data_IF_066347705436
#
_entry.id   IF_066347705436
#
_cell.length_a   1.000
_cell.length_b   1.000
_cell.length_c   1.000
_cell.angle_alpha   90.00
_cell.angle_beta   90.00
_cell.angle_gamma   90.00
#
_symmetry.space_group_name_H-M   'P 1'
#
loop_
_entity.id
_entity.type
_entity.pdbx_description
1 polymer ?
#
# COMPACT_ATOMS: atom_id res chain seq x y z
N UNK A 1 -20.56 9.89 16.98
CA UNK A 1 -21.62 11.13 16.66
C UNK A 1 -22.84 10.54 16.96
N UNK A 2 -23.44 10.23 17.97
CA UNK A 2 -24.82 9.78 17.99
C UNK A 2 -25.69 10.41 16.98
N UNK A 3 -26.48 9.33 16.48
CA UNK A 3 -27.33 9.60 15.50
C UNK A 3 -29.12 10.15 16.31
N UNK A 4 -29.54 11.03 16.11
CA UNK A 4 -30.41 11.66 16.57
C UNK A 4 -31.76 11.11 16.70
N UNK A 5 -31.70 10.25 15.41
CA UNK A 5 -32.68 9.55 15.17
C UNK A 5 -32.65 7.93 15.76
N UNK A 6 -31.56 7.33 15.66
CA UNK A 6 -31.77 6.08 16.57
C UNK A 6 -30.18 5.95 17.06
N UNK A 7 -30.53 6.24 19.18
CA UNK A 7 -29.05 6.30 19.94
C UNK A 7 -28.53 5.22 19.64
N UNK A 8 -28.48 4.07 19.27
CA UNK A 8 -27.85 3.09 19.02
C UNK A 8 -26.69 2.83 17.82
N UNK A 9 -27.15 4.14 16.41
CA UNK A 9 -26.03 3.97 15.92
C UNK A 9 -25.22 5.00 15.77
N UNK A 10 -23.95 4.75 15.24
CA UNK A 10 -22.96 6.13 15.47
C UNK A 10 -23.12 6.66 14.10
N UNK A 11 -23.61 7.64 13.60
CA UNK A 11 -23.74 8.40 12.58
C UNK A 11 -22.05 8.86 11.70
N UNK A 12 -21.40 8.95 12.36
CA UNK A 12 -19.61 8.61 12.00
C UNK A 12 -18.76 7.89 11.89
N UNK A 13 -19.28 6.79 11.74
CA UNK A 13 -18.92 5.64 11.75
C UNK A 13 -18.48 4.97 11.00
N UNK A 14 -18.76 5.20 9.51
CA UNK A 14 -17.72 5.43 8.12
C UNK A 14 -16.52 6.35 7.83
N UNK A 15 -16.53 7.14 9.37
CA UNK A 15 -15.12 8.16 8.81
C UNK A 15 -13.88 7.63 10.00
N UNK A 16 -12.89 7.27 8.84
CA UNK A 16 -11.75 7.44 9.60
C UNK A 16 -11.05 8.01 10.36
N UNK A 17 -10.28 7.98 11.09
CA UNK A 17 -9.15 8.97 11.84
C UNK A 17 -8.16 9.66 11.31
N UNK A 18 -7.62 9.17 10.32
CA UNK A 18 -6.95 9.91 9.18
C UNK A 18 -7.37 11.14 8.25
N UNK A 19 -9.00 11.07 8.13
CA UNK A 19 -9.80 11.67 7.72
C UNK A 19 -10.48 12.95 8.27
N UNK A 20 -10.78 12.57 9.97
CA UNK A 20 -10.86 13.31 11.13
C UNK A 20 -10.25 13.89 11.12
N UNK A 21 -8.68 13.79 11.10
CA UNK A 21 -7.57 14.46 11.87
C UNK A 21 -7.42 15.49 10.29
N UNK A 22 -7.25 15.14 8.80
CA UNK A 22 -7.35 15.77 7.51
C UNK A 22 -8.01 16.94 8.19
N UNK A 23 -9.65 16.88 8.70
CA UNK A 23 -10.81 17.55 8.75
C UNK A 23 -10.25 18.59 9.45
N UNK A 24 -9.75 18.10 10.59
CA UNK A 24 -9.47 19.45 11.47
C UNK A 24 -8.55 20.12 11.18
N UNK A 25 -7.36 19.72 10.90
CA UNK A 25 -6.28 20.50 10.00
C UNK A 25 -6.87 21.77 9.40
N UNK A 26 -7.86 21.40 7.75
CA UNK A 26 -8.26 21.84 7.02
C UNK A 26 -9.21 22.94 7.76
N UNK A 27 -10.04 22.50 8.77
CA UNK A 27 -10.46 23.71 9.23
C UNK A 27 -10.01 24.82 10.32
N UNK A 28 -9.32 24.39 10.65
CA UNK A 28 -8.29 25.75 11.23
C UNK A 28 -7.07 26.18 10.72
N UNK A 29 -7.36 25.44 8.83
CA UNK A 29 -6.26 26.25 8.46
C UNK A 29 -7.41 27.29 7.45
N UNK A 30 -8.33 27.03 6.96
CA UNK A 30 -9.74 27.68 6.83
C UNK A 30 -9.93 28.92 7.71
N UNK A 31 -9.94 28.51 8.69
CA UNK A 31 -10.29 29.74 9.71
C UNK A 31 -9.17 30.81 9.78
N UNK A 32 -8.26 30.57 9.85
CA UNK A 32 -6.90 31.15 9.54
C UNK A 32 -6.91 32.22 8.12
N UNK A 33 -6.67 31.40 7.30
CA UNK A 33 -6.78 32.20 5.78
C UNK A 33 -7.93 31.68 5.10
N UNK A 34 -9.20 32.01 5.31
CA UNK A 34 -10.36 31.72 4.08
C UNK A 34 -9.80 31.89 2.78
N UNK A 35 -10.08 30.62 1.80
CA UNK A 35 -9.72 31.05 0.50
C UNK A 35 -11.50 30.45 -0.11
N UNK A 36 -11.61 30.33 -0.95
CA UNK A 36 -12.06 29.15 -2.54
C UNK A 36 -11.79 28.27 -3.10
N UNK A 37 -10.37 28.16 -2.64
CA UNK A 37 -9.70 26.52 -3.18
C UNK A 37 -9.96 25.22 -2.07
N UNK A 38 -10.62 25.80 -0.75
CA UNK A 38 -11.13 24.53 0.36
C UNK A 38 -12.78 23.84 -0.43
N UNK A 39 -13.08 24.37 -1.10
CA UNK A 39 -14.36 24.36 -1.85
C UNK A 39 -14.26 23.53 -3.50
N UNK A 40 -13.38 24.36 -4.10
CA UNK A 40 -13.09 24.31 -5.40
C UNK A 40 -12.14 23.05 -5.59
N UNK A 41 -10.95 22.92 -5.04
CA UNK A 41 -9.65 21.78 -5.43
C UNK A 41 -10.11 20.75 -5.80
N UNK A 42 -11.49 20.04 -5.19
CA UNK A 42 -11.84 18.58 -5.85
C UNK A 42 -12.86 18.78 -6.61
N UNK A 43 -13.32 19.86 -7.42
CA UNK A 43 -14.27 19.91 -8.35
C UNK A 43 -13.84 20.46 -9.80
N UNK A 44 -12.30 21.06 -9.69
CA UNK A 44 -11.38 21.61 -10.49
C UNK A 44 -10.80 20.17 -10.90
N UNK A 45 -11.11 19.12 -12.16
CA UNK A 45 -10.29 18.26 -12.70
C UNK A 45 -9.09 19.13 -13.59
N UNK A 46 -8.83 19.89 -12.73
CA UNK A 46 -6.95 20.13 -13.26
C UNK A 46 -6.25 19.41 -12.42
N UNK A 47 -6.32 18.25 -13.80
CA UNK A 47 -5.72 16.67 -14.11
C UNK A 47 -3.71 17.68 -13.90
N UNK A 48 -3.27 17.82 -12.98
CA UNK A 48 -1.93 18.08 -13.68
C UNK A 48 -1.35 16.98 -14.70
N UNK A 49 -0.94 17.46 -15.62
CA UNK A 49 -0.91 16.94 -16.51
C UNK A 49 0.59 16.43 -16.62
N UNK A 50 0.34 14.78 -15.29
CA UNK A 50 1.63 14.14 -15.10
C UNK A 50 2.11 13.47 -16.20
N UNK A 51 3.41 13.87 -16.80
CA UNK A 51 4.09 12.76 -17.33
C UNK A 51 4.61 11.71 -16.95
N UNK A 52 4.81 10.71 -17.69
CA UNK A 52 5.28 9.45 -16.98
C UNK A 52 6.94 10.07 -16.44
N UNK A 53 7.53 11.02 -17.08
CA UNK A 53 9.29 11.43 -16.82
C UNK A 53 9.16 12.07 -15.45
N UNK A 54 8.23 12.73 -15.04
CA UNK A 54 7.91 13.54 -13.93
C UNK A 54 7.82 11.93 -12.79
N UNK A 55 7.06 11.23 -12.77
CA UNK A 55 7.12 10.31 -11.97
C UNK A 55 8.72 9.64 -12.27
N UNK A 56 9.42 9.37 -13.29
CA UNK A 56 10.05 8.75 -13.45
C UNK A 56 11.74 9.84 -12.45
N UNK A 57 11.49 10.81 -12.94
CA UNK A 57 12.52 12.19 -12.26
C UNK A 57 12.46 11.52 -10.37
N UNK A 58 11.04 11.47 -9.99
CA UNK A 58 10.97 11.32 -8.73
C UNK A 58 11.46 10.16 -8.13
N UNK A 59 11.07 8.94 -9.06
CA UNK A 59 11.86 7.97 -8.57
C UNK A 59 13.51 7.82 -8.35
N UNK A 60 14.08 8.22 -9.80
CA UNK A 60 15.04 8.52 -9.40
C UNK A 60 15.92 8.95 -8.43
N UNK A 61 15.58 10.26 -8.38
CA UNK A 61 15.65 11.11 -7.20
C UNK A 61 15.69 10.15 -6.04
N UNK A 62 14.60 9.62 -5.33
CA UNK A 62 14.39 8.68 -4.36
C UNK A 62 15.22 7.33 -4.06
N UNK A 63 15.89 6.79 -5.04
CA UNK A 63 16.07 5.74 -5.18
C UNK A 63 15.07 4.51 -5.40
N UNK A 64 13.90 4.44 -5.27
CA UNK A 64 12.81 3.46 -5.03
C UNK A 64 12.62 3.31 -6.27
N UNK A 65 11.57 2.32 -6.24
CA UNK A 65 11.12 1.54 -7.74
C UNK A 65 9.47 1.80 -6.89
N UNK A 66 8.95 1.61 -8.49
CA UNK A 66 7.29 1.62 -8.69
C UNK A 66 7.07 0.50 -9.00
N UNK A 67 5.40 -0.38 -8.61
CA UNK A 67 4.99 -1.27 -9.11
C UNK A 67 3.62 -1.16 -9.33
N UNK A 68 2.87 -1.60 -9.93
CA UNK A 68 1.46 -0.92 -10.45
C UNK A 68 1.05 -2.45 -11.28
N UNK A 69 -0.48 -3.00 -10.23
CA UNK A 69 -1.25 -4.27 -10.54
C UNK A 69 -2.13 -3.87 -11.10
N UNK A 70 -2.81 -4.29 -12.29
CA UNK A 70 -3.76 -3.44 -13.02
C UNK A 70 -4.81 -5.19 -13.11
N UNK A 71 -5.47 -5.11 -12.85
CA UNK A 71 -6.84 -6.06 -12.80
C UNK A 71 -7.98 -5.59 -13.87
N UNK A 72 -7.95 -6.28 -14.63
CA UNK A 72 -9.68 -5.60 -15.75
C UNK A 72 -10.21 -6.47 -16.17
N UNK A 73 -11.29 -6.14 -16.91
CA UNK A 73 -12.66 -6.86 -16.94
C UNK A 73 -13.30 -7.24 -16.35
N UNK A 74 -13.59 -6.25 -14.81
CA UNK A 74 -14.52 -6.46 -14.16
C UNK A 74 -15.43 -6.38 -14.18
N UNK A 75 -16.79 -6.77 -14.23
CA UNK A 75 -17.75 -6.81 -14.07
C UNK A 75 -18.73 -6.48 -12.74
N UNK A 76 -18.37 -5.28 -12.29
CA UNK A 76 -18.45 -4.84 -10.58
C UNK A 76 -19.04 -3.45 -11.02
N UNK A 77 -19.76 -3.48 -9.44
CA UNK A 77 -20.24 -1.95 -9.29
C UNK A 77 -19.23 -1.10 -8.48
N UNK A 78 -19.30 0.08 -9.09
CA UNK A 78 -18.33 1.68 -8.37
C UNK A 78 -18.04 1.03 -7.22
N UNK A 79 -19.16 1.33 -6.34
CA UNK A 79 -18.57 0.62 -5.11
C UNK A 79 -18.17 -0.61 -4.48
N UNK A 80 -18.29 -1.68 -5.08
CA UNK A 80 -17.05 -3.08 -5.04
C UNK A 80 -15.75 -2.73 -5.82
N UNK A 81 -15.78 -1.70 -6.43
CA UNK A 81 -14.53 -1.89 -7.40
C UNK A 81 -13.93 -1.10 -6.55
N UNK A 82 -14.32 0.30 -5.92
CA UNK A 82 -13.70 0.42 -4.41
C UNK A 82 -13.03 -0.20 -3.13
N UNK A 83 -14.26 -0.96 -2.93
CA UNK A 83 -14.08 -1.82 -1.92
C UNK A 83 -13.45 -2.31 -1.96
N UNK A 84 -13.00 -3.32 -3.13
CA UNK A 84 -11.93 -4.27 -3.95
C UNK A 84 -10.71 -3.92 -3.77
N UNK A 85 -10.51 -2.48 -4.50
CA UNK A 85 -9.06 -1.87 -4.75
C UNK A 85 -8.57 -1.34 -3.17
N UNK A 86 -9.06 -1.14 -2.29
CA UNK A 86 -8.70 -1.18 -0.84
C UNK A 86 -8.46 -2.15 0.05
N UNK A 87 -9.19 -3.57 -0.25
CA UNK A 87 -9.28 -4.90 0.23
C UNK A 87 -7.85 -5.21 -0.28
N UNK A 88 -7.25 -4.97 -1.58
CA UNK A 88 -5.96 -5.44 -2.38
C UNK A 88 -5.06 -5.10 -1.86
N UNK A 89 -4.96 -3.49 -1.79
CA UNK A 89 -4.00 -2.43 -1.18
C UNK A 89 -3.45 -2.60 0.09
N UNK A 90 -4.63 -3.31 1.15
CA UNK A 90 -4.32 -3.70 2.14
C UNK A 90 -3.87 -4.87 2.36
N UNK A 91 -4.18 -5.78 1.87
CA UNK A 91 -3.91 -7.63 1.53
C UNK A 91 -1.96 -7.26 1.00
N UNK A 92 -1.56 -6.51 0.25
CA UNK A 92 -0.73 -6.36 -0.62
C UNK A 92 0.40 -5.23 0.81
N UNK A 93 0.09 -4.80 1.46
CA UNK A 93 0.81 -3.60 2.18
C UNK A 93 0.99 -4.69 3.51
N UNK A 94 0.23 -5.83 3.88
CA UNK A 94 0.02 -6.66 5.46
C UNK A 94 1.19 -7.35 4.68
N UNK A 95 1.12 -8.10 3.68
CA UNK A 95 2.00 -9.12 3.07
C UNK A 95 3.37 -9.07 2.38
N UNK A 96 3.69 -7.49 1.90
CA UNK A 96 5.00 -6.54 1.26
C UNK A 96 5.95 -6.89 2.89
N UNK A 97 5.22 -6.20 3.95
CA UNK A 97 5.46 -5.89 5.56
C UNK A 97 6.59 -6.91 5.64
N UNK A 98 5.27 -8.52 5.79
CA UNK A 98 5.47 -9.84 6.03
C UNK A 98 6.78 -10.56 5.45
N UNK A 99 7.25 -10.12 4.11
CA UNK A 99 7.94 -10.58 3.75
C UNK A 99 9.23 -9.77 3.74
N UNK A 100 9.20 -8.75 4.74
CA UNK A 100 10.42 -7.32 4.61
C UNK A 100 10.36 -6.62 3.47
N UNK A 101 9.72 -6.44 2.45
CA UNK A 101 10.20 -5.44 1.33
C UNK A 101 9.46 -4.24 1.87
N UNK A 102 8.97 -3.35 2.89
CA UNK A 102 9.04 -2.37 3.54
C UNK A 102 8.15 -1.25 2.72
N UNK A 103 7.44 -1.23 2.01
CA UNK A 103 6.53 -0.27 0.93
C UNK A 103 6.80 1.17 1.80
N UNK A 104 6.50 2.12 0.99
CA UNK A 104 6.83 3.64 1.75
C UNK A 104 5.47 3.99 1.41
N UNK A 105 4.42 3.46 0.51
CA UNK A 105 3.05 3.69 0.25
C UNK A 105 2.45 2.39 -1.02
N UNK A 106 1.12 1.79 -0.30
CA UNK A 106 0.23 1.24 -0.93
C UNK A 106 -1.00 1.72 -1.31
N UNK A 107 -1.37 1.59 -2.05
CA UNK A 107 -2.99 2.57 -2.44
C UNK A 107 -3.57 1.56 -3.29
N UNK A 108 -5.03 1.82 -3.48
CA UNK A 108 -5.84 0.85 -4.40
C UNK A 108 -6.77 2.48 -4.97
N UNK A 109 -6.96 2.10 -6.88
CA UNK A 109 -7.55 3.06 -6.93
C UNK A 109 -8.05 2.31 -8.00
N UNK A 110 -9.90 2.74 -8.67
CA UNK A 110 -10.28 2.23 -9.80
C UNK A 110 -10.57 3.29 -11.03
N UNK A 111 -10.94 2.88 -12.56
CA UNK A 111 -11.36 4.01 -12.93
C UNK A 111 -12.94 4.06 -13.21
N UNK A 112 -13.42 2.95 -12.33
CA UNK A 112 -14.82 3.21 -11.90
C UNK A 112 -16.21 2.51 -13.01
N UNK A 113 -15.31 2.31 -13.64
CA UNK A 113 -15.87 1.10 -14.96
C UNK A 113 -15.65 -0.32 -14.71
N UNK A 114 -14.47 -0.69 -15.15
CA UNK A 114 -14.15 -2.29 -15.25
C UNK A 114 -12.97 -2.63 -15.04
N UNK A 115 -11.81 -1.34 -13.75
CA UNK A 115 -10.52 -1.83 -13.91
C UNK A 115 -10.23 -1.08 -12.44
N UNK A 116 -9.13 -2.00 -11.92
CA UNK A 116 -8.71 -1.73 -10.43
C UNK A 116 -6.87 -1.62 -10.44
N UNK A 117 -6.61 -0.59 -10.04
CA UNK A 117 -4.91 -0.40 -10.10
C UNK A 117 -5.03 -0.55 -8.35
N UNK A 118 -3.57 -1.19 -8.00
CA UNK A 118 -2.99 -0.97 -7.15
C UNK A 118 -1.32 -1.00 -7.40
N UNK A 119 -1.26 0.05 -6.70
CA UNK A 119 0.26 0.82 -6.39
C UNK A 119 0.95 0.38 -5.64
N UNK A 120 1.95 0.72 -5.51
CA UNK A 120 3.16 0.36 -4.38
C UNK A 120 4.73 1.09 -5.02
N UNK A 121 4.63 1.63 -3.95
CA UNK A 121 6.81 2.84 -4.03
C UNK A 121 7.51 1.88 -3.23
N UNK A 122 8.37 0.93 -3.37
CA UNK A 122 9.69 0.19 -2.86
C UNK A 122 10.69 0.32 -2.55
N UNK A 123 11.30 0.37 -1.35
CA UNK A 123 13.02 0.69 -1.85
C UNK A 123 13.72 -0.11 -2.77
N UNK A 124 12.97 -1.47 -2.87
CA UNK A 124 13.69 -2.46 -4.27
C UNK A 124 12.69 -3.61 -4.67
N UNK A 125 12.92 -3.57 -5.44
CA UNK A 125 11.94 -4.76 -5.95
C UNK A 125 12.39 -6.48 -5.54
N UNK A 126 14.07 -5.96 -5.17
CA UNK A 126 14.58 -7.72 -4.74
C UNK A 126 15.30 -7.62 -3.43
N UNK A 127 15.27 -8.21 -2.50
CA UNK A 127 15.59 -7.87 -1.60
C UNK A 127 16.51 -9.60 -1.54
N UNK A 128 17.98 -9.29 -0.53
CA UNK A 128 18.92 -10.09 -0.50
C UNK A 128 18.50 -11.84 0.08
N UNK A 129 18.31 -13.19 -0.81
CA UNK A 129 17.89 -14.29 -0.27
C UNK A 129 18.19 -14.60 1.00
N UNK A 130 18.93 -13.97 1.78
CA UNK A 130 19.20 -14.16 3.32
C UNK A 130 17.87 -13.29 4.25
N UNK A 131 17.64 -14.32 5.12
CA UNK A 131 17.11 -13.05 5.99
C UNK A 131 17.17 -13.68 7.16
N UNK A 132 17.24 -12.84 8.22
CA UNK A 132 16.95 -12.72 9.69
C UNK A 132 15.82 -13.30 10.07
N UNK A 133 15.82 -14.47 10.57
CA UNK A 133 14.14 -14.65 11.19
C UNK A 133 14.31 -15.05 12.78
N UNK A 134 13.17 -14.11 13.05
CA UNK A 134 12.98 -14.49 14.92
C UNK A 134 12.37 -15.88 15.26
N UNK A 135 12.90 -16.66 15.80
CA UNK A 135 12.37 -17.64 16.91
C UNK A 135 11.53 -17.17 18.18
N UNK A 136 11.25 -18.64 18.66
CA UNK A 136 10.83 -18.53 19.82
C UNK A 136 11.72 -17.76 21.42
N UNK A 137 11.40 -17.38 22.25
CA UNK A 137 12.01 -17.19 23.43
C UNK A 137 13.00 -18.54 24.17
N UNK A 138 13.87 -17.97 24.54
CA UNK A 138 14.78 -19.36 24.69
C UNK A 138 14.25 -19.99 26.09
N UNK A 139 13.91 -21.11 26.29
CA UNK A 139 13.35 -22.25 27.27
C UNK A 139 11.86 -22.24 27.29
N UNK A 140 11.50 -21.59 25.82
CA UNK A 140 9.77 -21.60 25.56
C UNK A 140 9.45 -23.14 25.31
N UNK A 141 8.17 -23.22 25.07
CA UNK A 141 7.86 -25.08 24.60
C UNK A 141 8.03 -25.55 23.09
N UNK A 142 8.17 -24.11 22.22
CA UNK A 142 8.79 -24.09 20.73
C UNK A 142 9.52 -24.27 20.00
N UNK A 143 11.20 -23.97 21.38
CA UNK A 143 12.26 -24.05 21.44
C UNK A 143 12.38 -25.41 20.47
N UNK A 144 12.21 -26.48 21.17
CA UNK A 144 13.10 -27.57 20.74
C UNK A 144 12.37 -27.95 19.09
N UNK A 145 11.14 -27.61 18.74
CA UNK A 145 10.63 -27.24 17.37
C UNK A 145 11.61 -26.40 16.85
N UNK A 146 11.78 -24.75 16.67
CA UNK A 146 12.47 -24.01 15.70
C UNK A 146 13.96 -24.57 15.66
N UNK A 147 14.73 -25.35 16.97
CA UNK A 147 15.80 -25.77 16.31
C UNK A 147 16.08 -27.38 15.78
N UNK A 148 14.94 -27.90 15.80
CA UNK A 148 14.86 -29.02 14.98
C UNK A 148 14.38 -28.91 13.23
N UNK A 149 13.81 -27.23 13.03
CA UNK A 149 13.26 -27.41 11.72
C UNK A 149 14.98 -26.80 10.86
N UNK A 150 15.33 -26.24 12.15
CA UNK A 150 16.66 -24.84 11.83
C UNK A 150 17.89 -25.52 12.30
N UNK A 151 18.37 -26.33 12.13
CA UNK A 151 19.72 -27.24 12.71
C UNK A 151 20.73 -27.44 11.78
N UNK A 152 20.21 -27.59 10.60
CA UNK A 152 21.41 -27.81 9.40
C UNK A 152 20.31 -27.28 8.55
N UNK A 153 19.64 -25.84 8.27
CA UNK A 153 19.02 -25.80 7.13
C UNK A 153 19.22 -23.85 7.34
N UNK A 154 19.51 -23.49 6.51
CA UNK A 154 19.85 -21.85 6.05
C UNK A 154 21.44 -21.29 5.81
N UNK A 155 21.53 -19.95 6.16
CA UNK A 155 22.82 -20.23 5.73
C UNK A 155 23.55 -19.48 7.06
N UNK A 156 23.23 -20.01 8.44
CA UNK A 156 23.81 -19.93 9.68
C UNK A 156 22.42 -19.94 10.92
N UNK A 157 23.31 -20.08 11.70
CA UNK A 157 22.26 -20.73 13.08
C UNK A 157 22.22 -22.09 13.08
N UNK A 158 21.14 -22.52 14.56
CA UNK A 158 20.56 -21.33 15.10
C UNK A 158 21.20 -20.62 16.06
N UNK A 159 21.21 -19.80 16.67
CA UNK A 159 21.74 -18.73 17.55
C UNK A 159 20.86 -18.02 18.76
N UNK A 160 21.57 -17.33 19.48
CA UNK A 160 20.62 -16.85 20.71
C UNK A 160 21.23 -15.48 20.35
N UNK A 161 20.28 -14.25 20.46
CA UNK A 161 19.99 -12.93 20.52
C UNK A 161 19.55 -12.09 21.60
N UNK A 162 19.88 -11.99 22.41
CA UNK A 162 19.15 -11.26 23.65
C UNK A 162 18.09 -12.60 24.35
N UNK A 163 16.92 -12.42 24.76
CA UNK A 163 16.31 -13.37 24.97
C UNK A 163 15.24 -14.91 24.21
N UNK A 164 15.92 -14.44 22.95
CA UNK A 164 15.23 -15.28 21.42
C UNK A 164 16.29 -15.76 20.87
N UNK A 165 15.88 -17.20 20.40
CA UNK A 165 16.01 -17.44 19.02
C UNK A 165 16.67 -17.04 17.99
N UNK A 166 17.43 -17.38 16.81
CA UNK A 166 17.71 -16.78 15.36
C UNK A 166 17.95 -17.50 14.66
N UNK A 167 17.57 -17.70 13.16
CA UNK A 167 18.45 -18.14 12.45
C UNK A 167 18.54 -17.06 11.41
N UNK A 168 19.70 -17.83 10.64
CA UNK A 168 19.74 -16.74 8.80
C UNK A 168 19.39 -18.27 8.25
N UNK A 169 18.46 -17.50 7.24
CA UNK A 169 18.00 -18.81 6.48
C UNK A 169 17.31 -18.30 5.15
N UNK A 170 16.93 -18.76 4.06
CA UNK A 170 16.71 -18.50 2.62
C UNK A 170 15.20 -18.18 2.90
N UNK A 171 15.10 -16.75 2.38
CA UNK A 171 13.51 -16.24 2.54
C UNK A 171 13.10 -16.67 0.91
N UNK A 172 11.79 -16.85 1.90
CA UNK A 172 10.91 -17.83 0.44
C UNK A 172 10.61 -17.25 -0.84
N UNK A 173 10.45 -15.69 -0.79
CA UNK A 173 10.57 -14.74 -2.01
C UNK A 173 11.54 -13.85 -1.70
N UNK A 174 12.15 -13.70 -2.36
CA UNK A 174 13.71 -12.75 -2.53
C UNK A 174 13.33 -11.43 -3.66
N UNK A 175 11.98 -11.77 -4.52
CA UNK A 175 11.48 -11.10 -5.74
C UNK A 175 10.02 -10.70 -5.65
N UNK A 176 10.03 -9.24 -5.28
CA UNK A 176 8.48 -9.10 -5.31
C UNK A 176 7.33 -9.05 -6.16
N UNK A 177 7.74 -9.12 -7.41
CA UNK A 177 7.39 -10.07 -8.94
C UNK A 177 6.50 -11.74 -8.03
N UNK A 178 7.47 -12.28 -8.17
CA UNK A 178 7.03 -14.11 -7.39
C UNK A 178 6.16 -13.65 -5.87
N UNK A 179 6.46 -12.71 -4.97
CA UNK A 179 5.51 -13.15 -4.64
C UNK A 179 3.82 -12.17 -4.61
N UNK A 180 4.35 -11.50 -5.24
CA UNK A 180 2.65 -11.00 -5.35
C UNK A 180 1.85 -12.02 -6.87
N UNK A 181 2.57 -12.74 -7.42
CA UNK A 181 1.85 -13.51 -8.54
C UNK A 181 1.35 -14.72 -7.30
N UNK A 182 1.92 -15.15 -5.88
CA UNK A 182 1.57 -16.26 -5.31
C UNK A 182 -0.34 -15.58 -4.96
N UNK A 183 0.79 -14.00 -4.24
CA UNK A 183 -0.54 -13.22 -3.03
C UNK A 183 -2.05 -13.60 -4.11
N UNK A 184 -2.05 -13.27 -5.82
CA UNK A 184 -2.84 -12.75 -6.51
C UNK A 184 -3.62 -14.11 -6.65
N UNK A 185 -2.82 -15.15 -6.98
CA UNK A 185 -3.41 -16.49 -6.69
C UNK A 185 -4.29 -17.47 -5.51
N UNK A 186 -3.72 -17.08 -4.46
CA UNK A 186 -3.62 -17.66 -3.58
C UNK A 186 -4.57 -16.70 -2.11
N UNK A 187 -4.50 -15.38 -2.27
CA UNK A 187 -4.92 -14.98 -1.16
C UNK A 187 -6.03 -13.10 -1.58
N UNK A 188 -5.91 -13.21 -2.80
CA UNK A 188 -7.02 -11.92 -2.79
C UNK A 188 -8.42 -12.38 -3.14
N UNK A 189 -8.75 -11.45 -2.79
CA UNK A 189 -10.78 -11.29 -2.57
C UNK A 189 -11.14 -11.76 -3.24
N UNK A 190 -12.02 -12.76 -3.22
CA UNK A 190 -12.61 -13.73 -3.63
C UNK A 190 -13.33 -13.89 -5.17
N UNK A 191 -13.69 -12.46 -5.05
CA UNK A 191 -14.47 -11.94 -6.58
C UNK A 191 -13.57 -11.50 -7.62
N UNK A 192 -12.20 -11.29 -7.09
CA UNK A 192 -10.63 -10.95 -8.17
C UNK A 192 -10.27 -11.95 -8.23
N UNK A 193 -10.58 -12.95 -7.56
CA UNK A 193 -10.02 -14.49 -8.26
C UNK A 193 -10.08 -15.35 -9.59
N UNK A 194 -8.76 -15.23 -9.99
CA UNK A 194 -9.60 -15.42 -12.00
C UNK A 194 -9.21 -14.38 -12.92
N UNK A 195 -9.54 -13.21 -12.15
CA UNK A 195 -9.58 -11.95 -13.13
C UNK A 195 -7.94 -11.96 -14.11
N UNK A 196 -8.25 -11.47 -15.40
CA UNK A 196 -6.89 -11.24 -15.53
C UNK A 196 -6.15 -10.01 -15.07
N UNK A 197 -5.16 -10.06 -14.99
CA UNK A 197 -4.11 -8.94 -14.36
C UNK A 197 -2.68 -9.01 -15.18
N UNK A 198 -2.00 -7.92 -14.70
CA UNK A 198 -1.25 -7.24 -15.32
C UNK A 198 -0.35 -6.71 -14.27
N UNK A 199 1.52 -6.96 -13.95
CA UNK A 199 2.26 -6.65 -13.25
C UNK A 199 2.94 -5.28 -14.26
N UNK A 200 2.94 -4.47 -13.59
CA UNK A 200 3.71 -2.90 -14.33
C UNK A 200 4.64 -2.52 -13.18
N UNK A 201 6.19 -2.61 -14.04
CA UNK A 201 6.82 -1.62 -13.40
C UNK A 201 7.26 0.07 -13.96
N UNK A 202 7.98 0.52 -13.13
CA UNK A 202 8.37 1.52 -13.25
C UNK A 202 8.92 1.87 -15.18
N UNK A 203 8.86 1.05 -15.78
CA UNK A 203 9.21 1.08 -17.08
C UNK A 203 8.09 1.02 -17.80
N UNK A 204 7.02 0.51 -17.41
CA UNK A 204 6.13 0.04 -18.22
C UNK A 204 4.65 1.44 -17.36
N UNK A 205 5.30 1.95 -17.13
CA UNK A 205 4.45 3.06 -16.91
C UNK A 205 3.31 3.72 -17.99
N UNK A 206 4.37 4.25 -18.90
CA UNK A 206 3.74 4.78 -20.12
C UNK A 206 2.36 3.73 -20.58
N UNK A 207 1.86 2.72 -20.50
CA UNK A 207 1.11 2.04 -21.02
C UNK A 207 -0.13 2.42 -19.77
N UNK A 208 -0.16 2.73 -18.97
CA UNK A 208 -1.08 3.96 -17.76
C UNK A 208 -1.79 5.03 -18.38
N UNK A 209 -3.03 4.68 -18.24
CA UNK A 209 -3.59 5.99 -18.81
C UNK A 209 -3.52 7.52 -17.80
N UNK A 210 -3.86 8.67 -18.43
CA UNK A 210 -3.66 10.33 -17.48
C UNK A 210 -4.10 10.19 -15.85
N UNK A 211 -5.49 8.94 -15.46
CA UNK A 211 -5.87 9.40 -14.51
C UNK A 211 -5.27 8.23 -13.59
N UNK A 212 -4.68 6.95 -13.82
CA UNK A 212 -3.80 6.48 -13.27
C UNK A 212 -2.35 6.83 -12.83
N UNK A 213 -1.94 7.90 -13.78
CA UNK A 213 -0.88 8.61 -13.44
C UNK A 213 -0.86 9.61 -12.74
N UNK A 214 -1.90 10.32 -12.99
CA UNK A 214 -2.21 11.73 -11.68
C UNK A 214 -2.87 11.30 -10.39
N UNK A 215 -3.13 9.92 -10.83
CA UNK A 215 -3.24 9.15 -9.05
C UNK A 215 -2.03 9.22 -8.17
N UNK A 216 -1.53 8.27 -8.87
CA UNK A 216 -0.17 7.15 -8.41
C UNK A 216 1.12 8.65 -7.89
N UNK A 217 1.04 9.94 -9.17
CA UNK A 217 1.76 10.76 -8.76
C UNK A 217 1.45 11.51 -7.36
N UNK A 218 -0.14 11.77 -7.07
CA UNK A 218 -0.48 12.11 -5.76
C UNK A 218 -0.01 11.59 -4.62
N UNK A 219 -0.11 10.06 -4.44
CA UNK A 219 0.15 9.21 -3.69
C UNK A 219 1.79 9.21 -3.57
N UNK A 220 2.44 9.98 -4.41
CA UNK A 220 4.29 10.10 -4.79
C UNK A 220 4.62 10.95 -3.64
N UNK A 221 3.86 11.84 -3.61
CA UNK A 221 3.86 12.98 -2.70
C UNK A 221 3.17 13.38 -1.43
N UNK A 222 2.26 12.87 -1.41
CA UNK A 222 0.96 12.75 -0.29
C UNK A 222 0.71 14.30 0.33
N UNK A 223 0.31 15.27 -0.75
CA UNK A 223 0.71 17.03 -0.67
C UNK A 223 -0.65 16.86 0.21
N UNK A 224 -0.86 17.25 1.21
CA UNK A 224 -1.60 18.10 1.58
C UNK A 224 -1.60 19.57 1.40
N UNK A 225 -2.30 19.93 0.37
CA UNK A 225 -3.22 21.17 0.64
C UNK A 225 -3.23 22.41 1.28
N UNK A 226 -4.11 22.15 2.27
CA UNK A 226 -4.51 22.93 3.53
C UNK A 226 -3.09 23.33 4.58
N UNK A 227 -1.99 22.80 4.13
CA UNK A 227 -0.77 23.11 4.90
C UNK A 227 -0.22 24.23 4.37
N UNK A 228 -0.30 24.93 3.32
CA UNK A 228 -0.11 26.25 2.93
C UNK A 228 -0.38 27.32 3.60
N UNK A 229 -1.72 27.08 3.78
CA UNK A 229 -2.38 28.27 4.75
C UNK A 229 -2.35 28.52 6.00
N UNK A 230 -1.47 27.24 6.86
CA UNK A 230 -0.98 26.94 8.03
C UNK A 230 0.32 27.67 8.31
N UNK A 231 1.43 27.87 7.50
CA UNK A 231 2.84 27.97 7.12
C UNK A 231 3.07 29.42 6.65
N UNK A 232 1.95 30.13 6.02
CA UNK A 232 2.21 30.93 5.88
C UNK A 232 1.18 32.30 5.52
#
# INVERSE_FOLDING_TARGET
MIDPTDPRRNAAAALTETQFNRFKVAARAFLTKPDIEFFTRGLERVKERVSVKQIEEQLSERKTRILVIEISDLDLSRELLWSQAKRMSRLLEEELKANGFEPLWVSGWTDERDEIFVAMELPSLNLPIIERRQGPPVGSKEEMNFLRSYLNSGFGGPFIEGDRWYVYRKRRHSDVINLINELICLKAPTILRGSKFKILTDRELLILDRDALGWIYKEMRKEEFFIRYLVG
#
